data_IF_481696727728
#
_entry.id   IF_481696727728
#
_cell.length_a   1.000
_cell.length_b   1.000
_cell.length_c   1.000
_cell.angle_alpha   90.00
_cell.angle_beta   90.00
_cell.angle_gamma   90.00
#
_symmetry.space_group_name_H-M   'P 1'
#
loop_
_entity.id
_entity.type
_entity.pdbx_description
1 polymer ?
#
# COMPACT_ATOMS: atom_id res chain seq x y z
N UNK A 1 12.69 -0.17 24.00
CA UNK A 1 11.23 -0.33 23.50
C UNK A 1 10.61 -0.73 24.51
N UNK A 2 9.62 -0.78 25.44
CA UNK A 2 9.05 -1.92 26.23
C UNK A 2 8.03 -2.65 25.17
N UNK A 3 8.29 -3.96 25.00
CA UNK A 3 7.09 -4.86 24.25
C UNK A 3 5.73 -4.67 24.99
N UNK A 4 5.24 -3.87 23.90
CA UNK A 4 3.92 -3.87 24.63
C UNK A 4 2.75 -5.00 24.36
N UNK A 5 2.60 -6.14 25.32
CA UNK A 5 1.68 -7.28 25.05
C UNK A 5 0.28 -6.78 24.31
N UNK A 6 0.06 -5.81 23.54
CA UNK A 6 -1.49 -5.61 23.11
C UNK A 6 -1.22 -6.67 22.08
N UNK A 7 -2.80 -7.59 22.58
CA UNK A 7 -3.51 -8.32 21.38
C UNK A 7 -4.95 -8.36 21.26
N UNK A 8 -5.34 -7.04 20.63
CA UNK A 8 -6.35 -6.83 20.72
C UNK A 8 -7.50 -8.35 19.71
N UNK A 9 -8.64 -8.16 20.08
CA UNK A 9 -9.58 -8.67 19.39
C UNK A 9 -9.61 -8.54 17.77
N UNK A 10 -9.50 -9.39 16.71
CA UNK A 10 -9.35 -9.30 15.11
C UNK A 10 -10.76 -9.72 14.97
N UNK A 11 -11.31 -8.65 14.19
CA UNK A 11 -13.00 -9.36 13.47
C UNK A 11 -11.88 -8.69 11.88
N UNK A 12 -12.48 -10.01 11.26
CA UNK A 12 -11.81 -9.82 9.59
C UNK A 12 -13.02 -9.48 9.06
N UNK A 13 -13.61 -8.83 8.36
CA UNK A 13 -14.64 -7.64 7.27
C UNK A 13 -13.94 -7.37 5.94
N UNK A 14 -14.87 -6.72 4.93
CA UNK A 14 -14.57 -5.98 3.66
C UNK A 14 -13.86 -4.91 4.14
N UNK A 15 -12.97 -4.30 3.55
CA UNK A 15 -12.39 -2.79 3.72
C UNK A 15 -13.31 -1.91 3.76
N UNK A 16 -14.47 -1.72 2.90
CA UNK A 16 -15.38 -0.85 2.50
C UNK A 16 -16.61 -0.91 3.79
N UNK A 17 -16.52 -2.01 4.54
CA UNK A 17 -17.37 -2.27 5.66
C UNK A 17 -17.01 -1.51 7.01
N UNK A 18 -15.32 -1.67 7.10
CA UNK A 18 -14.77 -0.79 8.11
C UNK A 18 -15.21 0.17 8.56
N UNK A 19 -15.27 1.86 7.86
CA UNK A 19 -15.36 2.84 8.26
C UNK A 19 -16.98 3.08 8.64
N UNK A 20 -18.32 2.50 7.96
CA UNK A 20 -19.64 2.11 8.80
C UNK A 20 -19.41 1.70 10.48
N UNK A 21 -18.65 0.62 10.06
CA UNK A 21 -19.00 -0.28 11.35
C UNK A 21 -17.90 0.70 12.22
N UNK A 22 -17.02 1.41 12.41
CA UNK A 22 -16.29 1.81 13.71
C UNK A 22 -17.64 3.31 13.46
N UNK A 23 -18.41 4.06 12.71
CA UNK A 23 -19.06 5.18 12.97
C UNK A 23 -20.15 5.14 13.46
N UNK A 24 -20.51 3.51 13.18
CA UNK A 24 -21.69 3.08 13.86
C UNK A 24 -21.31 3.01 15.31
N UNK A 25 -19.84 2.34 15.80
CA UNK A 25 -19.80 1.70 17.20
C UNK A 25 -20.01 0.31 17.42
N UNK A 26 -20.29 0.01 15.79
CA UNK A 26 -20.14 -1.88 15.79
C UNK A 26 -18.55 -2.20 16.79
N UNK A 27 -17.67 -1.55 16.21
CA UNK A 27 -16.22 -1.91 16.88
C UNK A 27 -15.48 -0.53 17.10
N UNK A 28 -14.66 -0.64 17.97
CA UNK A 28 -13.95 0.26 18.77
C UNK A 28 -12.38 1.11 17.52
N UNK A 29 -12.49 0.55 16.92
CA UNK A 29 -11.06 1.08 15.72
C UNK A 29 -11.42 0.04 14.55
N UNK A 30 -10.89 0.58 13.21
CA UNK A 30 -10.54 0.15 12.54
C UNK A 30 -9.32 0.07 11.81
N UNK A 31 -8.52 -0.96 10.77
CA UNK A 31 -7.42 -0.29 9.86
C UNK A 31 -8.28 -0.22 8.65
N UNK A 32 -7.89 1.30 7.99
CA UNK A 32 -7.79 1.62 6.97
C UNK A 32 -6.96 1.32 6.00
N UNK A 33 -7.17 0.86 4.64
CA UNK A 33 -6.36 1.10 3.49
C UNK A 33 -7.55 1.37 2.10
N UNK A 34 -6.60 1.61 1.03
CA UNK A 34 -7.39 2.03 -0.03
C UNK A 34 -8.30 3.44 0.42
N UNK A 35 -9.22 3.47 -0.56
CA UNK A 35 -9.88 5.15 -0.71
C UNK A 35 -9.80 5.36 1.28
N UNK A 36 -10.44 4.90 2.14
CA UNK A 36 -10.49 4.77 3.44
C UNK A 36 -9.93 5.59 4.03
N UNK A 37 -8.33 5.76 4.05
CA UNK A 37 -7.27 6.75 4.19
C UNK A 37 -7.33 8.22 3.63
N UNK A 38 -8.03 8.28 2.88
CA UNK A 38 -8.88 9.79 3.05
C UNK A 38 -10.27 10.22 2.84
N UNK A 39 -10.88 9.45 3.31
CA UNK A 39 -12.51 9.38 3.47
C UNK A 39 -12.88 9.69 4.52
N UNK A 40 -11.91 8.78 5.77
CA UNK A 40 -12.29 8.36 7.41
C UNK A 40 -12.84 9.77 7.65
N UNK A 41 -12.49 11.07 7.52
CA UNK A 41 -13.03 12.55 8.05
C UNK A 41 -14.56 12.63 7.59
N UNK A 42 -14.63 11.62 6.81
CA UNK A 42 -16.61 11.85 5.83
C UNK A 42 -17.33 11.08 7.22
N UNK A 43 -16.75 10.12 8.18
CA UNK A 43 -17.59 9.31 8.86
C UNK A 43 -17.57 9.83 10.24
N UNK A 44 -17.17 10.88 10.45
CA UNK A 44 -17.56 11.42 12.03
C UNK A 44 -16.09 10.65 13.28
N UNK A 45 -15.06 9.39 12.58
CA UNK A 45 -14.16 9.51 12.98
C UNK A 45 -12.79 10.19 13.06
N UNK A 46 -12.14 9.69 14.46
CA UNK A 46 -10.92 10.26 14.41
C UNK A 46 -9.32 9.23 14.21
N UNK A 47 -8.18 10.10 13.23
CA UNK A 47 -7.16 9.21 12.93
C UNK A 47 -6.49 8.70 14.20
N UNK A 48 -6.31 7.63 14.58
CA UNK A 48 -5.44 7.43 15.74
C UNK A 48 -3.78 7.08 15.73
N UNK A 49 -3.39 6.76 14.73
CA UNK A 49 -2.16 6.54 14.00
C UNK A 49 -2.11 6.57 12.33
N UNK A 50 -1.17 7.18 12.01
CA UNK A 50 -1.02 7.15 10.66
C UNK A 50 0.52 6.28 10.62
N UNK A 51 0.42 4.57 10.28
CA UNK A 51 1.44 3.62 10.02
C UNK A 51 2.40 3.72 9.17
N UNK A 52 2.04 4.23 8.23
CA UNK A 52 3.43 4.90 7.21
C UNK A 52 3.97 5.88 7.75
N UNK A 53 3.72 7.07 8.48
CA UNK A 53 4.57 7.93 9.28
C UNK A 53 4.97 6.85 10.86
N UNK A 54 4.05 6.71 11.51
CA UNK A 54 4.98 5.39 12.85
C UNK A 54 5.92 4.82 12.16
N UNK A 55 6.15 3.94 11.02
CA UNK A 55 6.88 3.39 10.40
C UNK A 55 8.23 4.07 10.07
N UNK A 56 7.80 4.95 8.99
CA UNK A 56 8.81 5.97 9.44
C UNK A 56 9.92 6.51 9.90
N UNK A 57 8.70 6.67 10.97
CA UNK A 57 9.41 7.32 12.40
C UNK A 57 10.59 6.26 13.38
N UNK A 58 10.13 4.82 12.90
CA UNK A 58 10.75 3.95 13.75
C UNK A 58 12.32 2.98 13.13
N UNK A 59 12.30 2.95 11.44
CA UNK A 59 13.35 2.73 10.93
C UNK A 59 13.46 3.75 9.78
N UNK A 60 13.01 4.51 9.50
CA UNK A 60 14.09 5.57 8.88
C UNK A 60 13.60 4.87 7.24
N UNK A 61 12.69 4.46 6.85
CA UNK A 61 12.21 3.81 5.35
C UNK A 61 10.88 4.12 5.68
N UNK A 62 10.61 4.21 4.04
CA UNK A 62 8.90 4.60 3.92
C UNK A 62 8.69 3.20 4.33
N UNK A 63 7.32 2.94 4.36
CA UNK A 63 6.16 1.73 4.39
C UNK A 63 5.96 1.03 3.44
N UNK A 64 6.48 -0.44 2.96
CA UNK A 64 6.31 -0.43 1.63
C UNK A 64 5.19 -1.27 1.83
N UNK A 65 3.99 -0.90 0.54
CA UNK A 65 2.46 -1.32 0.46
C UNK A 65 1.95 -2.70 0.10
N UNK A 66 3.08 -2.52 -1.58
CA UNK A 66 2.71 -3.15 -2.29
C UNK A 66 3.61 -3.50 -3.06
N UNK A 67 3.32 -4.57 -4.44
CA UNK A 67 4.55 -4.70 -5.07
C UNK A 67 4.59 -5.61 -6.42
N UNK A 68 4.91 -5.59 -7.20
CA UNK A 68 4.38 -6.25 -8.23
C UNK A 68 5.14 -7.15 -8.19
N UNK A 69 5.15 -8.98 -8.60
CA UNK A 69 6.04 -10.07 -8.21
C UNK A 69 6.32 -10.76 -9.50
N UNK A 70 7.55 -11.64 -9.88
CA UNK A 70 7.19 -11.96 -10.73
C UNK A 70 7.05 -13.81 -10.80
N UNK A 71 6.25 -14.56 -12.02
CA UNK A 71 6.63 -15.50 -11.13
C UNK A 71 7.98 -16.43 -12.01
N UNK A 72 8.59 -17.40 -10.93
CA UNK A 72 10.25 -17.69 -11.48
C UNK A 72 9.80 -18.68 -12.93
N UNK A 73 8.72 -18.83 -13.53
CA UNK A 73 8.52 -20.15 -14.52
C UNK A 73 8.39 -18.71 -15.69
N UNK A 74 8.47 -17.30 -15.23
CA UNK A 74 8.26 -16.62 -16.34
C UNK A 74 9.84 -15.31 -16.28
N UNK A 75 10.44 -16.25 -16.13
CA UNK A 75 12.19 -15.63 -15.46
C UNK A 75 12.77 -15.13 -17.12
N UNK A 76 12.55 -16.07 -17.93
CA UNK A 76 12.94 -15.82 -19.21
C UNK A 76 12.47 -14.37 -20.06
N UNK A 77 10.95 -13.89 -20.09
CA UNK A 77 10.60 -12.78 -19.92
C UNK A 77 10.48 -11.87 -18.52
N UNK A 78 11.13 -11.38 -17.95
CA UNK A 78 11.51 -10.88 -16.68
C UNK A 78 11.84 -9.67 -17.63
N UNK A 79 12.74 -9.34 -18.18
CA UNK A 79 13.21 -7.97 -18.92
C UNK A 79 11.99 -7.56 -19.81
N UNK A 80 11.78 -8.29 -20.15
CA UNK A 80 10.27 -7.86 -21.71
C UNK A 80 8.99 -6.98 -20.66
N UNK A 81 8.68 -8.13 -19.80
CA UNK A 81 7.78 -8.01 -18.42
C UNK A 81 7.98 -6.71 -18.20
N UNK A 82 9.29 -6.22 -17.53
CA UNK A 82 9.89 -5.18 -17.11
C UNK A 82 9.50 -3.69 -17.78
N UNK A 83 10.14 -4.50 -19.11
CA UNK A 83 10.36 -3.14 -20.05
C UNK A 83 8.60 -2.79 -20.87
N UNK A 84 7.84 -3.41 -20.47
CA UNK A 84 6.19 -2.92 -20.73
C UNK A 84 5.27 -2.55 -19.72
N UNK A 85 5.91 -2.99 -18.28
CA UNK A 85 5.29 -2.09 -17.08
C UNK A 85 6.12 -0.69 -16.87
N UNK A 86 6.87 -0.69 -17.03
CA UNK A 86 7.88 0.51 -17.28
C UNK A 86 7.12 1.65 -18.57
N UNK A 87 7.07 1.01 -19.35
CA UNK A 87 6.41 2.18 -20.28
C UNK A 87 4.77 2.23 -20.12
N UNK A 88 4.41 1.36 -19.78
CA UNK A 88 2.68 1.63 -19.00
C UNK A 88 2.70 2.72 -17.58
N UNK A 89 3.61 2.93 -17.07
CA UNK A 89 3.55 3.64 -16.02
C UNK A 89 4.36 5.08 -17.12
N UNK A 90 5.32 5.09 -17.37
CA UNK A 90 5.37 6.38 -17.74
C UNK A 90 4.63 6.85 -18.72
N UNK A 91 4.14 6.27 -19.56
CA UNK A 91 2.58 6.90 -20.45
C UNK A 91 1.33 7.03 -19.57
N UNK A 92 1.15 6.45 -18.33
CA UNK A 92 0.05 6.49 -17.12
C UNK A 92 0.73 8.32 -16.54
N UNK A 93 1.50 7.95 -16.45
CA UNK A 93 2.04 9.66 -15.88
C UNK A 93 2.19 10.63 -16.72
N UNK A 94 2.58 10.83 -18.10
CA UNK A 94 2.88 11.65 -19.26
C UNK A 94 1.26 11.59 -19.39
N UNK A 95 0.28 10.95 -19.30
CA UNK A 95 -1.43 11.35 -19.66
C UNK A 95 -2.20 11.27 -18.50
N UNK A 96 -2.35 11.58 -17.90
CA UNK A 96 -2.99 11.69 -16.63
C UNK A 96 -4.31 11.73 -16.87
N UNK A 97 -4.91 12.41 -17.52
CA UNK A 97 -6.65 12.58 -17.67
C UNK A 97 -6.79 11.23 -18.72
N UNK A 98 -6.49 10.56 -19.58
CA UNK A 98 -6.85 9.96 -19.90
C UNK A 98 -6.76 8.50 -19.25
N UNK A 99 -6.24 8.39 -18.46
CA UNK A 99 -5.88 7.26 -17.71
C UNK A 99 -6.63 7.77 -16.20
N UNK A 100 -7.00 8.75 -15.73
CA UNK A 100 -7.92 9.39 -14.74
C UNK A 100 -9.16 8.54 -15.27
N UNK A 101 -9.75 8.87 -16.24
CA UNK A 101 -11.04 8.80 -17.04
C UNK A 101 -11.09 7.29 -17.11
N UNK A 102 -10.14 6.30 -17.32
CA UNK A 102 -10.02 5.17 -17.60
C UNK A 102 -10.22 4.34 -15.76
N UNK A 103 -9.42 4.75 -14.82
CA UNK A 103 -9.26 4.22 -13.49
C UNK A 103 -10.93 4.40 -12.96
N UNK A 104 -11.43 5.40 -13.11
CA UNK A 104 -12.82 5.71 -12.04
C UNK A 104 -13.84 5.43 -12.94
N UNK A 105 -13.81 4.00 -13.95
CA UNK A 105 -14.25 3.19 -13.91
C UNK A 105 -14.11 2.10 -12.97
N UNK A 106 -13.02 2.07 -11.83
CA UNK A 106 -12.94 1.15 -10.98
C UNK A 106 -12.61 1.82 -9.84
N UNK A 107 -13.00 3.19 -9.62
CA UNK A 107 -12.94 4.01 -8.55
C UNK A 107 -14.47 4.24 -7.61
N UNK A 108 -14.51 3.52 -6.67
CA UNK A 108 -15.74 3.69 -5.15
C UNK A 108 -16.23 4.82 -4.91
N UNK A 109 -17.04 5.25 -6.03
CA UNK A 109 -17.86 6.81 -5.25
C UNK A 109 -16.64 8.02 -4.92
N UNK A 110 -15.02 8.00 -5.38
CA UNK A 110 -14.73 9.29 -5.19
C UNK A 110 -14.76 10.28 -6.19
N UNK A 111 -14.80 11.52 -5.98
CA UNK A 111 -14.75 13.04 -6.17
C UNK A 111 -13.24 12.65 -7.26
N UNK A 112 -13.72 13.63 -8.18
CA UNK A 112 -12.21 13.39 -9.27
C UNK A 112 -11.09 14.14 -8.42
N UNK A 113 -10.99 15.09 -7.79
CA UNK A 113 -9.75 15.41 -7.07
C UNK A 113 -9.48 14.47 -6.03
N UNK A 114 -10.47 13.81 -5.50
CA UNK A 114 -10.04 12.73 -4.65
C UNK A 114 -9.19 11.63 -5.46
N UNK A 115 -9.61 10.77 -6.14
CA UNK A 115 -9.14 10.04 -7.30
C UNK A 115 -8.07 10.53 -7.57
N UNK A 116 -7.64 11.73 -8.35
CA UNK A 116 -6.20 12.33 -8.38
C UNK A 116 -5.33 12.14 -7.56
N UNK A 117 -5.97 12.94 -5.77
CA UNK A 117 -5.16 12.63 -4.95
C UNK A 117 -5.08 11.14 -4.66
N UNK A 118 -5.97 10.42 -4.68
CA UNK A 118 -5.41 8.43 -4.36
C UNK A 118 -3.96 8.10 -5.31
N UNK A 119 -4.57 8.11 -6.48
CA UNK A 119 -3.85 7.71 -7.99
C UNK A 119 -2.21 8.57 -7.51
N UNK A 120 -2.11 9.31 -7.32
CA UNK A 120 -0.75 10.29 -6.93
C UNK A 120 0.16 9.49 -5.60
N UNK A 121 -0.84 9.35 -4.92
CA UNK A 121 -0.18 8.41 -3.78
C UNK A 121 0.81 7.17 -3.89
N UNK A 122 -0.14 6.10 -4.87
CA UNK A 122 0.71 5.22 -5.64
C UNK A 122 1.14 5.55 -6.33
N UNK A 123 0.64 5.99 -7.66
CA UNK A 123 1.51 6.34 -8.42
C UNK A 123 2.64 7.31 -8.78
N UNK A 124 3.80 7.02 -8.72
CA UNK A 124 4.95 7.99 -8.42
C UNK A 124 6.27 7.52 -8.74
N UNK A 125 7.25 8.28 -8.69
CA UNK A 125 8.89 7.81 -8.90
C UNK A 125 9.09 6.57 -8.62
N UNK A 126 8.21 6.15 -7.34
CA UNK A 126 8.60 4.70 -6.81
C UNK A 126 7.86 3.35 -7.53
N UNK A 127 7.10 3.90 -8.11
CA UNK A 127 6.38 2.99 -8.90
C UNK A 127 7.03 2.49 -10.39
N UNK A 128 8.17 3.73 -10.77
CA UNK A 128 8.66 3.10 -12.00
C UNK A 128 9.63 2.80 -11.50
N UNK A 129 10.52 3.17 -10.28
CA UNK A 129 11.79 1.81 -9.98
C UNK A 129 11.74 2.98 -8.18
N UNK A 130 11.85 1.87 -8.26
CA UNK A 130 11.92 1.26 -6.74
C UNK A 130 13.28 1.95 -6.11
N UNK A 131 14.27 2.15 -7.17
CA UNK A 131 15.65 2.18 -6.15
C UNK A 131 16.27 1.43 -4.94
N UNK A 132 17.50 1.92 -4.70
CA UNK A 132 18.21 1.32 -3.44
C UNK A 132 17.33 1.47 -2.38
N UNK A 133 16.75 3.24 -2.01
CA UNK A 133 16.05 3.07 -0.81
C UNK A 133 14.88 2.20 -0.67
N UNK A 134 13.54 2.07 -1.94
CA UNK A 134 12.80 1.40 -2.02
C UNK A 134 12.96 -0.35 -1.75
N UNK A 135 13.96 -0.51 -2.44
CA UNK A 135 14.27 -2.16 -1.71
C UNK A 135 15.09 -2.21 -0.65
N UNK A 136 15.57 -1.27 0.21
CA UNK A 136 15.70 -1.28 1.48
C UNK A 136 14.62 -1.51 2.27
N UNK A 137 13.90 -0.72 2.00
CA UNK A 137 12.33 -0.24 2.34
C UNK A 137 11.64 -1.63 3.27
N UNK A 138 11.69 -2.48 1.71
CA UNK A 138 10.98 -4.19 1.40
C UNK A 138 12.17 -4.58 2.24
N UNK A 139 13.65 -4.97 2.00
CA UNK A 139 14.19 -5.99 3.27
C UNK A 139 13.94 -5.54 4.30
N UNK A 140 14.01 -4.38 5.16
CA UNK A 140 13.80 -3.76 6.58
C UNK A 140 12.08 -4.34 6.82
N UNK A 141 11.10 -4.48 6.18
CA UNK A 141 10.10 -4.88 6.83
C UNK A 141 9.76 -6.30 6.55
N UNK A 142 10.32 -7.26 5.56
CA UNK A 142 10.69 -8.79 5.64
C UNK A 142 11.15 -9.30 6.75
N UNK A 143 12.66 -8.77 6.87
CA UNK A 143 13.31 -8.85 7.96
C UNK A 143 12.62 -8.52 9.47
N UNK A 144 12.37 -7.92 9.63
CA UNK A 144 11.29 -7.32 11.08
C UNK A 144 10.19 -8.77 10.65
N UNK A 145 9.30 -8.90 9.36
CA UNK A 145 8.41 -10.07 10.26
C UNK A 145 8.71 -11.21 10.07
N UNK A 146 10.22 -11.12 9.94
CA UNK A 146 10.66 -12.88 10.10
C UNK A 146 11.17 -12.60 11.42
N UNK A 147 11.75 -11.55 12.30
CA UNK A 147 12.44 -11.55 14.05
C UNK A 147 11.11 -11.65 14.48
N UNK A 148 9.82 -11.21 14.27
CA UNK A 148 8.41 -11.87 14.78
C UNK A 148 8.10 -12.59 14.46
N UNK A 149 8.61 -13.94 13.60
CA UNK A 149 7.93 -15.32 13.26
C UNK A 149 6.45 -14.79 12.64
N UNK A 150 6.42 -14.12 11.83
CA UNK A 150 5.36 -13.65 11.19
C UNK A 150 5.45 -14.62 9.64
N UNK A 151 7.08 -14.36 9.41
CA UNK A 151 7.30 -15.16 7.78
C UNK A 151 8.03 -16.15 8.62
N UNK A 152 7.78 -17.37 8.23
CA UNK A 152 8.50 -18.57 8.25
C UNK A 152 9.56 -18.88 7.59
N UNK A 153 9.88 -18.29 6.76
CA UNK A 153 10.66 -18.85 5.03
C UNK A 153 11.74 -17.75 4.60
N UNK A 154 12.69 -17.95 4.59
CA UNK A 154 13.99 -17.05 3.94
C UNK A 154 13.49 -16.35 2.79
N UNK A 155 13.41 -15.06 2.62
CA UNK A 155 12.61 -14.64 1.41
C UNK A 155 14.08 -13.81 0.74
N UNK A 156 14.21 -14.46 -0.51
CA UNK A 156 15.35 -14.13 -1.42
C UNK A 156 14.11 -13.41 -2.37
N UNK A 157 15.02 -11.93 -2.15
CA UNK A 157 14.52 -11.31 -3.63
C UNK A 157 15.81 -10.90 -4.50
N UNK A 158 14.91 -11.47 -5.94
CA UNK A 158 15.49 -11.50 -6.96
C UNK A 158 15.29 -10.52 -7.73
N UNK A 159 15.43 -9.00 -7.62
CA UNK A 159 15.50 -7.59 -8.20
C UNK A 159 15.11 -7.57 -9.39
N UNK A 160 14.20 -7.22 -10.22
CA UNK A 160 14.22 -7.20 -11.44
C UNK A 160 14.59 -5.63 -12.18
#
# INVERSE_FOLDING_TARGET
MKKVDWYPKVKFMKFDEILPAVSKGEIEAGLLIHEGQINYKKYNVNLIVDLGAWWKDRKGTILPLGGLVLSRKLADYKKEIKNILKQSFEYALSHPEPCLEFAKKYARNLEDEENKKFISMYVNKWTIDLGEEGKKAVEDLLNEGKSLGIIKTDVKIDWV
#
